data_IF_306564123522
#
_entry.id   IF_306564123522
#
_cell.length_a   1.000
_cell.length_b   1.000
_cell.length_c   1.000
_cell.angle_alpha   90.00
_cell.angle_beta   90.00
_cell.angle_gamma   90.00
#
_symmetry.space_group_name_H-M   'P 1'
#
loop_
_entity.id
_entity.type
_entity.pdbx_description
1 polymer ?
#
# COMPACT_ATOMS: atom_id res chain seq x y z
N UNK A 1 -17.41 -48.73 -22.87
CA UNK A 1 -17.48 -47.41 -23.37
C UNK A 1 -17.30 -45.98 -22.93
N UNK A 2 -16.25 -45.58 -22.65
CA UNK A 2 -16.02 -44.53 -22.38
C UNK A 2 -16.76 -42.88 -21.63
N UNK A 3 -16.85 -42.80 -20.87
CA UNK A 3 -16.67 -40.81 -20.72
C UNK A 3 -15.82 -40.85 -19.33
N UNK A 4 -14.66 -40.91 -18.72
CA UNK A 4 -14.12 -40.19 -18.28
C UNK A 4 -13.94 -39.02 -18.59
N UNK A 5 -14.79 -38.17 -18.00
CA UNK A 5 -14.41 -36.60 -18.37
C UNK A 5 -13.24 -35.96 -17.31
N UNK A 6 -12.53 -36.04 -17.78
CA UNK A 6 -11.04 -35.02 -17.48
C UNK A 6 -11.49 -33.86 -16.66
N UNK A 7 -11.11 -34.10 -15.17
CA UNK A 7 -11.37 -32.82 -14.39
C UNK A 7 -10.14 -32.18 -14.92
N UNK A 8 -9.93 -31.06 -15.49
CA UNK A 8 -9.06 -30.08 -15.75
C UNK A 8 -8.54 -29.20 -14.76
N UNK A 9 -7.54 -29.88 -14.22
CA UNK A 9 -7.00 -28.98 -13.15
C UNK A 9 -6.51 -27.89 -13.61
N UNK A 10 -7.47 -26.19 -13.81
CA UNK A 10 -6.59 -25.40 -13.99
C UNK A 10 -6.29 -24.75 -13.15
N UNK A 11 -4.75 -24.92 -14.29
CA UNK A 11 -3.91 -24.10 -13.99
C UNK A 11 -3.53 -22.72 -12.60
N UNK A 12 -2.71 -22.44 -11.88
CA UNK A 12 -2.43 -21.28 -11.13
C UNK A 12 -1.96 -20.08 -12.28
N UNK A 13 -1.51 -20.64 -13.21
CA UNK A 13 -0.97 -19.71 -14.58
C UNK A 13 -2.19 -19.75 -15.49
N UNK A 14 -3.23 -20.43 -16.01
CA UNK A 14 -4.11 -20.26 -16.51
C UNK A 14 -5.07 -19.28 -15.98
N UNK A 15 -5.40 -19.10 -14.45
CA UNK A 15 -6.01 -18.33 -13.95
C UNK A 15 -5.68 -16.88 -13.89
N UNK A 16 -4.15 -16.96 -13.69
CA UNK A 16 -3.67 -15.63 -13.72
C UNK A 16 -3.60 -14.82 -15.12
N UNK A 17 -3.08 -15.48 -16.53
CA UNK A 17 -3.15 -15.19 -17.74
C UNK A 17 -4.84 -14.57 -18.06
N UNK A 18 -6.04 -15.45 -17.64
CA UNK A 18 -7.15 -15.14 -17.72
C UNK A 18 -7.56 -13.74 -17.37
N UNK A 19 -7.19 -13.41 -15.75
CA UNK A 19 -7.44 -12.67 -15.52
C UNK A 19 -6.33 -11.35 -15.77
N UNK A 20 -5.58 -10.85 -16.37
CA UNK A 20 -4.51 -10.59 -16.99
C UNK A 20 -5.39 -9.75 -18.28
N UNK A 21 -5.99 -10.70 -19.01
CA UNK A 21 -6.85 -10.39 -20.10
C UNK A 21 -8.32 -9.70 -19.57
N UNK A 22 -8.37 -9.88 -18.30
CA UNK A 22 -9.63 -9.50 -18.32
C UNK A 22 -9.45 -7.59 -17.83
N UNK A 23 -8.71 -7.89 -17.30
CA UNK A 23 -8.58 -6.75 -16.02
C UNK A 23 -7.44 -5.24 -16.66
N UNK A 24 -6.31 -5.91 -17.57
CA UNK A 24 -5.63 -4.97 -18.30
C UNK A 24 -6.06 -3.45 -18.54
N UNK A 25 -7.14 -3.39 -19.30
CA UNK A 25 -7.81 -1.78 -18.99
C UNK A 25 -7.60 -0.94 -17.99
N UNK A 26 -8.17 -1.79 -16.37
CA UNK A 26 -8.41 -1.30 -15.61
C UNK A 26 -6.66 -1.08 -14.59
N UNK A 27 -5.87 -1.63 -15.35
CA UNK A 27 -4.59 -2.02 -15.02
C UNK A 27 -3.68 -0.50 -15.34
N UNK A 28 -4.15 -0.38 -16.06
CA UNK A 28 -3.39 0.75 -17.24
C UNK A 28 -4.18 1.90 -16.49
N UNK A 29 -5.51 2.23 -16.61
CA UNK A 29 -6.18 3.41 -16.09
C UNK A 29 -5.74 3.18 -14.49
N UNK A 30 -5.67 2.52 -13.48
CA UNK A 30 -5.28 2.75 -12.37
C UNK A 30 -3.91 3.18 -11.71
N UNK A 31 -2.82 2.69 -12.98
CA UNK A 31 -1.47 3.15 -13.04
C UNK A 31 -1.52 4.94 -13.73
N UNK A 32 -2.01 4.98 -14.75
CA UNK A 32 -2.63 6.36 -15.44
C UNK A 32 -2.46 7.64 -14.04
N UNK A 33 -3.92 6.95 -13.28
CA UNK A 33 -3.96 7.95 -11.98
C UNK A 33 -3.56 7.65 -11.12
N UNK A 34 -2.46 6.78 -10.67
CA UNK A 34 -1.35 6.62 -9.56
C UNK A 34 -0.17 7.75 -9.92
N UNK A 35 -0.03 7.92 -11.27
CA UNK A 35 1.20 8.63 -11.86
C UNK A 35 0.46 10.41 -11.16
N UNK A 36 -0.54 10.34 -12.12
CA UNK A 36 -1.32 11.72 -12.54
C UNK A 36 -1.38 12.15 -10.74
N UNK A 37 -1.66 11.72 -9.94
CA UNK A 37 -1.56 11.76 -8.35
C UNK A 37 -0.15 12.08 -7.71
N UNK A 38 1.02 12.22 -8.38
CA UNK A 38 2.35 12.84 -7.81
C UNK A 38 3.03 13.61 -8.99
N UNK A 39 2.52 13.83 -10.65
CA UNK A 39 3.00 13.96 -12.00
C UNK A 39 3.16 15.49 -10.88
N UNK A 40 2.82 16.27 -10.62
CA UNK A 40 2.88 17.85 -10.90
C UNK A 40 4.43 17.93 -9.84
N UNK A 41 4.11 17.45 -8.75
CA UNK A 41 5.90 17.57 -7.75
C UNK A 41 6.89 16.62 -8.18
N UNK A 42 6.59 15.47 -8.79
CA UNK A 42 7.79 14.73 -9.24
C UNK A 42 8.47 15.51 -10.47
N UNK A 43 7.44 16.01 -11.27
CA UNK A 43 8.47 16.81 -12.51
C UNK A 43 9.09 18.05 -12.15
N UNK A 44 9.12 18.46 -11.06
CA UNK A 44 10.02 19.69 -10.32
C UNK A 44 10.81 19.31 -9.74
N UNK A 45 10.70 17.71 -9.78
CA UNK A 45 12.14 17.25 -8.65
C UNK A 45 11.68 18.13 -7.25
N UNK A 46 10.62 17.90 -6.54
CA UNK A 46 10.49 18.70 -5.45
C UNK A 46 9.61 18.14 -4.33
N UNK A 47 10.12 17.62 -3.35
CA UNK A 47 9.62 17.11 -2.04
C UNK A 47 8.78 18.30 -1.44
N UNK A 48 7.53 17.82 -1.60
CA UNK A 48 6.35 19.00 -0.78
C UNK A 48 6.78 18.65 1.01
N UNK A 49 7.20 19.98 1.52
CA UNK A 49 7.42 20.04 3.33
C UNK A 49 6.35 19.56 3.87
N UNK A 50 5.41 18.21 4.07
CA UNK A 50 4.38 17.88 4.67
C UNK A 50 5.14 17.69 6.19
N UNK A 51 4.45 17.69 7.45
CA UNK A 51 3.97 17.74 8.25
C UNK A 51 5.63 16.49 9.08
N UNK A 52 5.24 15.21 8.84
CA UNK A 52 6.09 14.15 9.11
C UNK A 52 7.19 13.86 7.96
N UNK A 53 6.92 14.53 7.29
CA UNK A 53 8.00 14.28 5.85
C UNK A 53 9.42 13.91 5.90
N UNK A 54 10.18 14.59 6.85
CA UNK A 54 11.54 14.64 6.99
C UNK A 54 11.64 13.38 7.80
N UNK A 55 10.70 13.39 8.75
CA UNK A 55 10.78 11.95 10.16
C UNK A 55 10.93 10.36 8.85
N UNK A 56 10.06 10.33 8.37
CA UNK A 56 9.76 9.51 7.79
C UNK A 56 11.06 8.76 6.26
N UNK A 57 11.13 10.17 5.52
CA UNK A 57 12.45 9.90 5.36
C UNK A 57 13.41 9.81 5.56
N UNK A 58 13.85 9.85 6.91
CA UNK A 58 15.03 9.67 7.42
C UNK A 58 15.07 8.09 7.96
N UNK A 59 13.54 7.66 8.13
CA UNK A 59 13.42 6.18 8.80
C UNK A 59 13.39 5.36 7.59
N UNK A 60 13.20 5.89 6.09
CA UNK A 60 13.36 5.44 4.87
C UNK A 60 15.19 4.75 4.70
N UNK A 61 15.80 6.44 4.90
CA UNK A 61 17.14 6.07 4.64
C UNK A 61 17.80 5.48 6.03
N UNK A 62 17.67 5.31 6.87
CA UNK A 62 18.09 4.17 7.83
C UNK A 62 17.77 2.74 7.67
N UNK A 63 16.59 2.62 6.92
CA UNK A 63 16.03 1.39 6.62
C UNK A 63 17.09 0.92 5.44
N UNK A 64 17.34 1.43 4.15
CA UNK A 64 18.18 1.16 2.97
C UNK A 64 19.48 1.00 3.52
N UNK A 65 20.44 1.75 4.56
CA UNK A 65 21.70 1.68 5.19
C UNK A 65 21.74 0.30 5.60
N UNK A 66 20.49 -0.02 6.49
CA UNK A 66 20.52 -1.31 7.03
C UNK A 66 20.47 -2.53 6.69
N UNK A 67 19.42 -2.40 5.38
CA UNK A 67 18.89 -3.25 4.06
C UNK A 67 20.70 -3.72 3.33
N UNK A 68 21.01 -2.58 2.81
CA UNK A 68 22.41 -2.57 2.86
C UNK A 68 23.53 -3.79 3.24
N UNK A 69 23.58 -3.52 4.42
CA UNK A 69 24.24 -4.07 5.91
C UNK A 69 24.01 -5.52 5.62
N UNK A 70 22.66 -5.90 5.43
CA UNK A 70 22.07 -7.65 5.63
C UNK A 70 21.28 -7.21 6.98
N UNK A 71 21.26 -6.20 7.56
CA UNK A 71 20.51 -5.85 8.59
C UNK A 71 18.59 -5.98 8.57
N UNK A 72 17.56 -6.95 8.51
CA UNK A 72 16.20 -6.69 8.06
C UNK A 72 15.92 -6.02 8.65
N UNK A 73 15.55 -6.19 10.15
CA UNK A 73 14.94 -5.51 10.92
C UNK A 73 16.06 -4.71 11.90
N UNK A 74 15.92 -3.75 11.45
CA UNK A 74 16.83 -2.54 12.44
C UNK A 74 15.94 -2.21 13.87
N UNK A 75 16.76 -1.67 14.51
CA UNK A 75 16.06 -1.73 16.03
C UNK A 75 16.50 -0.46 16.50
N UNK A 76 17.60 0.51 16.23
CA UNK A 76 18.42 1.45 16.33
C UNK A 76 18.18 2.24 14.98
N UNK A 77 17.99 3.32 15.03
CA UNK A 77 18.79 4.62 13.79
C UNK A 77 19.84 4.83 14.54
N UNK A 78 20.60 4.49 13.56
CA UNK A 78 22.09 5.29 14.00
C UNK A 78 23.07 6.21 12.63
N UNK A 79 22.41 6.17 11.65
CA UNK A 79 22.90 6.88 10.29
C UNK A 79 22.37 8.54 10.54
N UNK A 80 21.19 8.82 11.27
CA UNK A 80 20.59 9.97 11.55
C UNK A 80 20.87 10.43 12.82
N UNK A 81 20.23 11.86 13.09
CA UNK A 81 20.23 12.36 14.12
C UNK A 81 21.91 12.69 14.33
N UNK A 82 22.31 13.24 13.68
CA UNK A 82 23.95 13.22 14.16
C UNK A 82 24.55 11.93 14.55
N UNK A 83 24.07 10.89 14.63
CA UNK A 83 24.53 9.72 14.94
C UNK A 83 24.87 9.55 16.52
N UNK A 84 23.84 10.50 17.16
CA UNK A 84 24.00 10.04 18.48
C UNK A 84 22.87 8.61 18.83
N UNK A 85 21.76 7.80 18.29
CA UNK A 85 21.25 6.86 17.83
C UNK A 85 19.78 7.36 18.95
N UNK A 86 19.38 6.44 17.83
CA UNK A 86 17.73 6.60 18.20
C UNK A 86 16.80 5.70 18.09
N UNK A 87 15.87 5.09 19.43
CA UNK A 87 15.12 3.66 19.09
C UNK A 87 13.68 4.11 18.46
N UNK A 88 13.84 4.82 17.43
CA UNK A 88 12.61 5.54 16.39
C UNK A 88 12.12 4.11 15.51
N UNK A 89 13.39 3.63 15.27
CA UNK A 89 12.93 2.12 14.32
C UNK A 89 11.98 0.79 15.38
N UNK A 90 12.35 0.96 16.26
CA UNK A 90 11.56 -0.25 17.25
C UNK A 90 10.03 0.53 17.53
N UNK A 91 9.79 1.74 17.86
CA UNK A 91 8.90 2.59 18.23
C UNK A 91 8.02 2.66 17.39
N UNK A 92 8.29 2.38 15.62
CA UNK A 92 6.92 2.75 14.87
C UNK A 92 7.28 1.19 14.12
N UNK A 93 5.93 1.07 13.15
CA UNK A 93 6.06 0.17 12.49
C UNK A 93 6.49 0.67 11.31
N UNK A 94 7.07 -0.65 10.89
CA UNK A 94 8.10 -0.70 9.71
C UNK A 94 7.86 -1.02 8.68
N UNK A 95 6.29 -2.21 8.20
CA UNK A 95 6.28 -2.88 7.14
C UNK A 95 6.17 -1.66 6.29
N UNK A 96 5.75 -0.06 6.44
CA UNK A 96 4.93 0.69 4.91
C UNK A 96 6.71 0.93 4.67
N UNK A 97 7.90 1.18 5.81
CA UNK A 97 9.02 1.55 4.87
C UNK A 97 10.27 0.58 4.19
N UNK A 98 9.52 -0.55 4.29
CA UNK A 98 10.55 -1.68 3.37
C UNK A 98 9.68 -1.78 1.80
N UNK A 99 8.82 -1.11 1.66
CA UNK A 99 8.05 -0.55 0.49
C UNK A 99 9.22 0.38 0.18
N UNK A 100 9.35 1.50 0.22
CA UNK A 100 9.99 2.82 -0.07
C UNK A 100 11.43 2.29 0.07
N UNK A 101 12.06 1.72 0.96
CA UNK A 101 13.43 1.20 1.24
C UNK A 101 14.28 0.32 -0.25
N UNK A 102 13.13 -0.43 -0.61
CA UNK A 102 13.39 -1.29 -1.72
C UNK A 102 13.48 -0.86 -2.93
N UNK A 103 12.39 0.23 -3.15
CA UNK A 103 12.45 1.21 -3.98
C UNK A 103 13.98 2.20 -3.96
N UNK A 104 14.26 2.32 -3.02
CA UNK A 104 15.43 3.12 -2.74
C UNK A 104 16.63 2.61 -3.35
N UNK A 105 16.67 1.02 -3.37
CA UNK A 105 18.09 0.79 -3.48
C UNK A 105 17.97 0.09 -4.92
N UNK A 106 17.19 0.34 -5.61
CA UNK A 106 16.78 -0.15 -7.50
C UNK A 106 17.52 1.14 -7.25
N UNK A 107 16.50 2.02 -6.93
CA UNK A 107 16.23 3.71 -8.24
C UNK A 107 17.56 4.38 -7.54
N UNK A 108 17.99 4.68 -6.22
CA UNK A 108 19.31 5.39 -6.05
C UNK A 108 19.41 6.60 -5.71
N UNK A 109 17.86 7.52 -6.29
CA UNK A 109 17.45 8.97 -6.37
C UNK A 109 16.57 8.83 -5.34
N UNK A 110 16.82 9.64 -4.20
CA UNK A 110 15.65 9.63 -2.95
C UNK A 110 14.72 10.59 -3.29
N UNK A 111 14.47 11.39 -4.03
CA UNK A 111 13.37 12.04 -4.64
C UNK A 111 12.44 11.31 -5.75
N UNK A 112 13.35 10.71 -6.55
CA UNK A 112 12.36 9.67 -7.36
C UNK A 112 12.06 8.05 -6.97
N UNK A 113 12.51 7.67 -5.95
CA UNK A 113 12.59 6.94 -5.09
C UNK A 113 11.26 7.08 -4.16
N UNK A 114 11.03 7.83 -3.88
CA UNK A 114 10.13 8.75 -2.72
C UNK A 114 8.46 8.59 -3.65
N UNK A 115 8.33 9.38 -4.98
CA UNK A 115 7.21 9.17 -5.39
C UNK A 115 6.91 7.96 -6.50
N UNK A 116 8.21 6.95 -6.96
CA UNK A 116 7.66 5.83 -7.02
C UNK A 116 7.18 4.78 -6.11
N UNK A 117 7.41 5.39 -4.98
CA UNK A 117 6.56 4.99 -3.72
C UNK A 117 5.34 5.10 -3.61
N UNK A 118 5.34 6.20 -3.57
CA UNK A 118 4.00 6.90 -4.03
C UNK A 118 2.63 6.61 -5.02
N UNK A 119 3.44 6.69 -6.17
CA UNK A 119 2.66 6.15 -7.36
C UNK A 119 2.37 4.27 -7.26
N UNK A 120 3.22 3.55 -6.16
CA UNK A 120 2.99 2.33 -6.23
C UNK A 120 1.67 2.41 -5.09
N UNK A 121 1.72 2.84 -4.08
CA UNK A 121 1.21 2.78 -2.52
C UNK A 121 -0.39 3.46 -3.51
N UNK A 122 -0.53 4.24 -4.19
CA UNK A 122 -1.92 5.02 -4.76
C UNK A 122 -2.30 3.82 -5.75
N UNK A 123 -1.78 3.21 -6.89
CA UNK A 123 -1.97 1.62 -7.30
C UNK A 123 -2.73 1.03 -6.33
N UNK A 124 -1.80 0.47 -5.39
CA UNK A 124 -2.39 -0.50 -4.58
C UNK A 124 -3.46 -0.17 -4.10
N UNK A 125 -3.61 1.18 -3.36
CA UNK A 125 -5.13 1.74 -3.12
C UNK A 125 -6.47 1.31 -4.15
N UNK A 126 -5.98 1.83 -5.54
CA UNK A 126 -7.08 1.36 -5.93
C UNK A 126 -7.03 -0.13 -6.03
N UNK A 127 -6.31 -1.08 -6.32
CA UNK A 127 -6.48 -1.95 -6.07
C UNK A 127 -7.13 -2.83 -5.02
N UNK A 128 -7.43 -2.08 -4.10
CA UNK A 128 -7.83 -2.92 -2.96
C UNK A 128 -9.12 -2.36 -2.56
N UNK A 129 -9.33 -0.69 -3.11
CA UNK A 129 -10.71 -0.72 -3.04
C UNK A 129 -11.30 -0.59 -4.43
N UNK A 130 -10.79 -1.62 -5.36
CA UNK A 130 -11.96 -1.92 -6.61
C UNK A 130 -12.22 -3.34 -6.75
N UNK A 131 -11.19 -4.24 -5.50
CA UNK A 131 -11.66 -5.86 -5.07
C UNK A 131 -12.35 -5.68 -3.94
N UNK A 132 -12.19 -5.16 -3.04
CA UNK A 132 -12.92 -5.35 -1.73
C UNK A 132 -14.66 -4.92 -2.12
N UNK A 133 -14.87 -3.62 -2.52
CA UNK A 133 -16.59 -3.81 -3.10
C UNK A 133 -16.88 -4.75 -3.80
N UNK A 134 -16.33 -5.39 -4.87
CA UNK A 134 -16.92 -6.64 -5.95
C UNK A 134 -16.79 -8.20 -4.22
N UNK A 135 -16.38 -8.20 -3.28
CA UNK A 135 -16.44 -9.18 -2.53
C UNK A 135 -17.65 -8.87 -2.28
N UNK A 136 -18.95 -7.82 -1.95
CA UNK A 136 -19.35 -7.40 -1.21
C UNK A 136 -20.57 -7.56 -1.84
N UNK A 137 -21.05 -7.17 -3.15
CA UNK A 137 -21.48 -6.89 -4.24
C UNK A 137 -20.97 -7.22 -5.78
N UNK A 138 -21.11 -8.30 -5.83
CA UNK A 138 -20.47 -9.05 -6.63
C UNK A 138 -20.40 -8.80 -8.50
N UNK A 139 -21.69 -8.00 -8.73
CA UNK A 139 -22.14 -7.32 -9.95
C UNK A 139 -21.92 -6.06 -10.18
N UNK A 140 -21.47 -5.35 -9.00
CA UNK A 140 -21.68 -3.97 -9.41
C UNK A 140 -20.11 -3.59 -9.87
N UNK A 141 -19.44 -3.70 -10.88
CA UNK A 141 -18.35 -3.58 -11.11
C UNK A 141 -17.97 -2.22 -11.65
N UNK A 142 -19.08 -1.63 -12.15
CA UNK A 142 -18.52 0.04 -12.30
C UNK A 142 -18.44 0.66 -10.91
N UNK A 143 -19.88 0.28 -10.08
CA UNK A 143 -19.81 0.91 -8.21
C UNK A 143 -18.20 0.90 -8.13
N UNK A 144 -17.74 -0.35 -7.96
CA UNK A 144 -16.23 -0.68 -7.19
C UNK A 144 -15.16 0.33 -8.08
N UNK A 145 -15.48 0.34 -9.33
CA UNK A 145 -14.10 1.31 -9.56
C UNK A 145 -14.53 3.12 -9.90
N UNK A 146 -15.57 2.67 -9.79
CA UNK A 146 -15.77 4.67 -9.07
C UNK A 146 -15.45 4.84 -7.97
N UNK A 147 -15.77 3.76 -7.11
CA UNK A 147 -15.46 3.63 -5.48
C UNK A 147 -14.08 3.75 -5.43
N UNK A 148 -13.51 3.00 -5.72
CA UNK A 148 -11.74 2.50 -6.12
C UNK A 148 -11.25 4.26 -6.87
N UNK A 149 -11.40 4.59 -7.14
CA UNK A 149 -10.89 6.15 -8.01
C UNK A 149 -11.33 7.31 -6.90
N UNK A 150 -12.59 7.43 -6.76
CA UNK A 150 -13.05 8.43 -5.64
C UNK A 150 -12.32 8.08 -3.90
N UNK A 151 -12.07 7.22 -3.50
CA UNK A 151 -11.43 6.81 -2.27
C UNK A 151 -10.12 6.97 -2.07
N UNK A 152 -9.50 6.54 -3.45
CA UNK A 152 -7.65 6.73 -3.19
C UNK A 152 -7.66 7.91 -3.86
N UNK A 153 -8.09 8.54 -4.50
CA UNK A 153 -8.13 10.37 -4.60
C UNK A 153 -8.75 11.26 -3.93
N UNK A 154 -9.23 10.61 -2.66
CA UNK A 154 -9.78 11.36 -2.02
C UNK A 154 -9.34 12.77 -1.55
N UNK A 155 -9.29 13.42 -0.94
CA UNK A 155 -8.90 14.64 -0.41
C UNK A 155 -8.52 14.19 0.83
N UNK A 156 -9.02 13.26 1.84
CA UNK A 156 -8.36 12.82 2.71
C UNK A 156 -6.90 11.75 2.36
N UNK A 157 -6.86 11.20 1.24
CA UNK A 157 -5.94 10.48 0.75
C UNK A 157 -4.29 11.51 0.40
N UNK A 158 -5.33 12.28 -0.18
CA UNK A 158 -3.94 13.14 -0.96
C UNK A 158 -3.75 13.90 0.20
N UNK A 159 -4.29 14.83 1.30
CA UNK A 159 -3.83 15.64 2.75
C UNK A 159 -2.77 14.36 3.34
N UNK A 160 -3.06 13.32 3.07
CA UNK A 160 -1.90 12.62 3.77
C UNK A 160 -1.17 12.05 3.71
N UNK A 161 -1.00 12.03 2.32
CA UNK A 161 0.01 11.47 1.21
C UNK A 161 0.97 12.32 0.94
N UNK A 162 0.45 14.03 1.32
CA UNK A 162 1.30 14.88 1.03
C UNK A 162 1.33 16.38 1.54
N UNK A 163 0.28 16.52 2.32
CA UNK A 163 -0.31 17.94 3.38
C UNK A 163 0.94 17.00 4.72
N UNK A 164 0.26 15.81 5.44
CA UNK A 164 1.02 15.55 6.48
C UNK A 164 2.11 14.40 5.79
N UNK A 165 2.25 13.96 4.93
CA UNK A 165 3.27 12.68 4.69
C UNK A 165 3.28 11.38 5.59
N UNK A 166 2.69 11.16 6.17
CA UNK A 166 2.23 10.21 7.11
C UNK A 166 2.24 8.64 6.63
N UNK A 167 3.25 8.51 6.46
CA UNK A 167 3.23 6.93 5.62
C UNK A 167 2.31 6.24 6.02
N UNK A 168 2.60 5.53 7.53
CA UNK A 168 1.97 5.11 8.80
C UNK A 168 0.30 4.82 8.20
N UNK A 169 0.05 6.51 8.61
CA UNK A 169 -1.70 6.44 8.35
C UNK A 169 -1.99 6.36 6.50
N UNK A 170 -1.19 6.51 6.04
CA UNK A 170 -1.29 6.33 4.33
C UNK A 170 -1.68 5.03 4.49
N UNK A 171 -0.63 4.61 4.91
CA UNK A 171 -1.03 2.95 4.29
C UNK A 171 -2.07 1.82 5.50
N UNK A 172 -2.12 2.92 6.56
CA UNK A 172 -3.46 2.27 7.22
C UNK A 172 -4.97 2.72 6.36
N UNK A 173 -4.96 4.02 5.61
CA UNK A 173 -6.22 4.10 4.86
C UNK A 173 -6.26 3.30 2.99
N UNK A 174 -4.72 2.73 2.96
CA UNK A 174 -5.18 1.67 2.13
C UNK A 174 -5.51 0.72 1.74
N UNK A 175 -5.33 0.33 2.97
CA UNK A 175 -6.12 -1.47 4.18
C UNK A 175 -7.44 -0.91 4.62
N UNK A 176 -8.05 0.13 4.65
CA UNK A 176 -8.74 0.21 5.20
C UNK A 176 -10.50 -0.06 4.97
N UNK A 177 -10.70 0.01 3.15
CA UNK A 177 -11.55 -0.69 2.58
C UNK A 177 -11.69 -2.61 2.75
N UNK A 178 -10.17 -2.91 3.29
CA UNK A 178 -10.54 -4.42 3.51
C UNK A 178 -10.86 -4.82 5.13
N UNK A 179 -10.76 -3.59 5.96
CA UNK A 179 -10.99 -4.03 7.02
C UNK A 179 -12.61 -3.71 7.23
N UNK A 180 -13.24 -3.02 6.76
CA UNK A 180 -15.17 -2.97 6.77
C UNK A 180 -15.29 -3.78 6.01
N UNK A 181 -15.19 -4.26 4.87
CA UNK A 181 -15.95 -5.33 3.85
C UNK A 181 -15.30 -6.56 4.75
N UNK A 182 -14.25 -6.89 5.42
CA UNK A 182 -13.95 -8.07 6.36
C UNK A 182 -15.06 -8.09 7.80
N UNK A 183 -14.92 -6.97 8.25
CA UNK A 183 -15.92 -6.83 9.26
C UNK A 183 -17.94 -7.35 8.83
N UNK A 184 -17.95 -6.99 7.35
CA UNK A 184 -19.36 -7.20 6.90
C UNK A 184 -19.12 -8.35 6.40
N UNK A 185 -18.46 -9.44 5.98
CA UNK A 185 -18.07 -10.80 5.82
C UNK A 185 -18.30 -11.63 7.10
N UNK A 186 -17.50 -11.23 8.43
CA UNK A 186 -17.70 -11.59 9.36
C UNK A 186 -19.21 -11.82 10.45
N UNK A 187 -19.63 -10.50 10.11
CA UNK A 187 -21.29 -10.55 10.24
C UNK A 187 -22.23 -10.95 9.85
N UNK A 188 -22.10 -11.04 8.76
CA UNK A 188 -23.20 -12.03 7.86
C UNK A 188 -22.61 -13.33 7.25
N UNK A 189 -21.27 -13.67 7.86
CA UNK A 189 -21.16 -15.47 7.49
C UNK A 189 -20.61 -15.72 7.96
N UNK A 190 -19.98 -15.44 8.76
CA UNK A 190 -18.79 -15.91 10.09
C UNK A 190 -17.49 -15.84 9.61
N UNK A 191 -17.12 -15.04 8.66
CA UNK A 191 -16.29 -15.26 7.80
C UNK A 191 -14.82 -14.09 8.30
N UNK A 192 -13.84 -14.67 9.29
CA UNK A 192 -13.40 -13.46 9.70
C UNK A 192 -11.69 -13.00 9.33
N UNK A 193 -11.44 -13.90 8.48
CA UNK A 193 -10.27 -14.09 7.89
C UNK A 193 -10.07 -12.68 7.26
N UNK A 194 -10.30 -12.22 6.73
CA UNK A 194 -10.10 -10.75 5.89
C UNK A 194 -10.60 -9.70 7.17
N UNK A 195 -10.71 -10.03 7.61
CA UNK A 195 -10.83 -8.84 8.74
C UNK A 195 -9.61 -9.12 9.62
N UNK A 196 -9.31 -9.87 10.23
CA UNK A 196 -7.83 -10.25 10.34
C UNK A 196 -6.77 -9.81 9.78
N UNK A 197 -7.13 -10.33 8.44
CA UNK A 197 -5.32 -9.67 7.77
C UNK A 197 -5.49 -8.00 7.55
N UNK A 198 -6.69 -7.43 7.47
CA UNK A 198 -6.99 -6.10 7.66
C UNK A 198 -6.12 -5.64 9.00
N UNK A 199 -6.98 -5.75 10.10
CA UNK A 199 -6.36 -5.31 11.09
C UNK A 199 -4.60 -5.58 11.40
N UNK A 200 -4.28 -6.51 10.92
CA UNK A 200 -3.07 -6.87 10.83
C UNK A 200 -2.42 -5.97 10.42
N UNK A 201 -2.81 -5.66 9.08
CA UNK A 201 -1.93 -4.53 8.10
C UNK A 201 -1.95 -3.53 8.89
N UNK A 202 -3.51 -2.96 9.60
CA UNK A 202 -3.17 -1.98 10.35
C UNK A 202 -2.12 -1.29 11.42
N UNK A 203 -2.06 -2.67 12.12
CA UNK A 203 -1.04 -2.53 13.50
C UNK A 203 0.13 -2.46 13.05
N UNK A 204 0.16 -3.50 11.77
CA UNK A 204 1.85 -3.48 11.40
C UNK A 204 2.19 -1.68 9.92
N UNK A 205 1.08 -1.18 10.47
CA UNK A 205 1.25 0.28 9.45
C UNK A 205 1.31 1.17 10.49
N UNK A 206 0.52 1.23 11.45
CA UNK A 206 0.74 2.35 12.35
C UNK A 206 0.23 2.18 13.54
N UNK A 207 0.97 2.66 14.50
CA UNK A 207 0.61 2.18 16.01
C UNK A 207 -0.44 2.95 16.77
N UNK A 208 -0.30 4.09 16.16
CA UNK A 208 -1.51 5.12 16.85
C UNK A 208 -2.73 4.63 16.40
N UNK A 209 -2.87 4.54 15.52
CA UNK A 209 -4.56 3.88 14.86
C UNK A 209 -5.02 2.49 15.57
N UNK A 210 -4.07 1.80 16.16
CA UNK A 210 -5.03 0.63 16.91
C UNK A 210 -5.87 1.09 17.87
N UNK A 211 -5.53 2.64 18.70
CA UNK A 211 -6.32 3.01 19.28
C UNK A 211 -7.25 3.69 19.33
N UNK A 212 -7.45 4.15 17.79
CA UNK A 212 -8.56 5.59 17.80
C UNK A 212 -9.57 4.50 16.23
N UNK A 213 -9.73 3.36 15.92
CA UNK A 213 -10.55 2.34 15.36
C UNK A 213 -10.88 1.37 16.21
#
# INVERSE_FOLDING_TARGET
MSDETGSQTDSLGTRLITFGKKYWITAIAFLVFSIMNVILLFRYNWLFGGQDLQFHLQRIDEMTHNLLGGNLNPYLATFNLNQLGSAVMSLYPKLPLYLFAAIRLIVGNPITSFYLGMILTTFLCLWISYAVPNSVRKTDTLGAYIFAIAYALSGLNVTYNFLMADIGISFTIIVLPLVFAGYYHWITAGKYKMLAVGMTLVCLSHVLNIIVI
#
